data_IF_328394963138
#
_entry.id   IF_328394963138
#
_cell.length_a   1.000
_cell.length_b   1.000
_cell.length_c   1.000
_cell.angle_alpha   90.00
_cell.angle_beta   90.00
_cell.angle_gamma   90.00
#
_symmetry.space_group_name_H-M   'P 1'
#
loop_
_entity.id
_entity.type
_entity.pdbx_description
1 polymer ?
#
# COMPACT_ATOMS: atom_id res chain seq x y z
N UNK A 1 9.11 22.44 -87.89
CA UNK A 1 9.91 21.29 -87.04
C UNK A 1 10.27 22.02 -85.50
N UNK A 2 9.43 22.15 -84.03
CA UNK A 2 8.51 20.77 -83.25
C UNK A 2 9.84 20.24 -82.98
N UNK A 3 10.43 20.09 -81.49
CA UNK A 3 10.47 19.39 -80.38
C UNK A 3 10.98 20.24 -79.30
N UNK A 4 10.37 20.98 -78.67
CA UNK A 4 10.29 20.97 -76.89
C UNK A 4 9.60 20.55 -76.14
N UNK A 5 9.73 20.19 -75.06
CA UNK A 5 8.29 19.88 -73.90
C UNK A 5 7.99 18.53 -74.43
N UNK A 6 8.86 16.90 -73.75
CA UNK A 6 8.01 16.28 -72.73
C UNK A 6 9.09 15.01 -72.47
N UNK A 7 9.53 15.72 -71.23
CA UNK A 7 10.78 14.27 -70.34
C UNK A 7 10.44 14.75 -69.04
N UNK A 8 9.38 15.12 -68.33
CA UNK A 8 8.82 15.57 -67.26
C UNK A 8 7.72 15.09 -67.02
N UNK A 9 6.65 14.08 -66.81
CA UNK A 9 6.02 13.39 -66.67
C UNK A 9 5.67 11.95 -66.33
N UNK A 10 6.34 11.58 -65.55
CA UNK A 10 6.16 10.04 -65.42
C UNK A 10 6.95 9.47 -64.09
N UNK A 11 6.67 10.19 -62.81
CA UNK A 11 7.10 10.11 -61.79
C UNK A 11 5.31 9.80 -61.76
N UNK A 12 4.86 8.13 -60.78
CA UNK A 12 4.18 7.60 -60.22
C UNK A 12 4.14 8.18 -58.96
N UNK A 13 3.26 9.23 -58.91
CA UNK A 13 2.58 9.75 -57.27
C UNK A 13 2.04 8.33 -56.61
N UNK A 14 3.55 7.28 -56.03
CA UNK A 14 3.09 6.31 -54.59
C UNK A 14 2.68 7.48 -54.18
N UNK A 15 1.42 8.14 -53.69
CA UNK A 15 0.83 8.43 -52.38
C UNK A 15 0.59 7.44 -51.52
N UNK A 16 1.53 6.63 -50.79
CA UNK A 16 1.29 5.77 -49.80
C UNK A 16 0.20 6.48 -48.82
N UNK A 17 -1.23 6.61 -49.33
CA UNK A 17 -2.44 6.58 -48.48
C UNK A 17 -2.54 5.48 -47.84
N UNK A 18 -1.09 5.53 -46.73
CA UNK A 18 -1.73 4.67 -45.26
C UNK A 18 -3.01 3.89 -45.19
N UNK A 19 -4.05 3.15 -45.58
CA UNK A 19 -5.17 2.64 -45.71
C UNK A 19 -5.23 2.69 -44.48
N UNK A 20 -5.88 3.32 -43.68
CA UNK A 20 -6.26 2.68 -41.99
C UNK A 20 -6.53 1.88 -42.24
N UNK A 21 -5.66 1.00 -40.76
CA UNK A 21 -5.81 -0.57 -40.84
C UNK A 21 -7.04 -1.30 -40.53
N UNK A 22 -8.02 -1.23 -41.31
CA UNK A 22 -9.81 -1.84 -40.98
C UNK A 22 -9.22 -3.06 -39.68
N UNK A 23 -9.15 -2.56 -38.91
CA UNK A 23 -9.44 -3.52 -37.50
C UNK A 23 -10.05 -4.67 -38.29
N UNK A 24 -9.42 -5.89 -38.10
CA UNK A 24 -9.72 -7.23 -37.81
C UNK A 24 -10.81 -7.16 -37.09
N UNK A 25 -12.28 -7.68 -36.91
CA UNK A 25 -12.99 -7.89 -36.03
C UNK A 25 -12.11 -9.18 -35.15
N UNK A 26 -12.05 -8.50 -33.65
CA UNK A 26 -11.64 -9.03 -32.68
C UNK A 26 -11.98 -10.64 -32.45
N UNK A 27 -11.44 -11.63 -31.89
CA UNK A 27 -11.89 -13.07 -31.83
C UNK A 27 -12.76 -12.49 -30.79
N UNK A 28 -13.95 -13.39 -30.39
CA UNK A 28 -14.64 -13.27 -29.20
C UNK A 28 -13.93 -13.47 -28.07
N UNK A 29 -12.38 -14.52 -28.22
CA UNK A 29 -11.37 -14.72 -26.97
C UNK A 29 -10.18 -13.96 -27.16
N UNK A 30 -10.25 -12.66 -27.72
CA UNK A 30 -9.24 -11.76 -27.19
C UNK A 30 -9.47 -10.38 -27.67
N UNK A 31 -8.86 -9.83 -27.17
CA UNK A 31 -8.96 -7.72 -27.22
C UNK A 31 -7.36 -7.25 -27.00
N UNK A 32 -7.08 -6.57 -28.27
CA UNK A 32 -6.23 -5.74 -28.31
C UNK A 32 -6.03 -4.16 -28.07
N UNK A 33 -5.32 -3.63 -27.77
CA UNK A 33 -5.37 -2.01 -27.44
C UNK A 33 -4.35 -1.33 -27.41
N UNK A 34 -3.83 -1.00 -28.79
CA UNK A 34 -2.73 -0.43 -28.73
C UNK A 34 -2.34 0.79 -28.64
N UNK A 35 -0.74 0.94 -28.58
CA UNK A 35 -0.40 2.15 -28.15
C UNK A 35 0.54 2.86 -28.38
N UNK A 36 0.67 4.43 -29.22
CA UNK A 36 2.05 5.19 -29.32
C UNK A 36 1.94 6.04 -29.01
N UNK A 37 3.66 6.61 -28.18
CA UNK A 37 3.74 7.64 -28.00
C UNK A 37 4.87 8.44 -28.54
N UNK A 38 4.70 9.75 -29.72
CA UNK A 38 5.62 10.19 -29.97
C UNK A 38 6.65 10.90 -28.41
N UNK A 39 6.13 11.79 -27.70
CA UNK A 39 7.28 11.94 -26.65
C UNK A 39 6.35 11.88 -25.23
N UNK A 40 7.22 11.93 -23.92
CA UNK A 40 6.87 11.66 -22.71
C UNK A 40 5.15 12.14 -22.72
N UNK A 41 4.51 11.09 -21.71
CA UNK A 41 3.02 11.32 -22.54
C UNK A 41 2.42 10.35 -21.26
N UNK A 42 1.15 10.32 -21.46
CA UNK A 42 -0.04 9.62 -20.88
C UNK A 42 -0.86 9.28 -21.82
N UNK A 43 -1.48 7.99 -22.17
CA UNK A 43 -2.67 7.24 -23.04
C UNK A 43 -4.29 6.79 -21.85
N UNK A 44 -4.73 6.78 -22.18
CA UNK A 44 -6.13 6.00 -21.28
C UNK A 44 -7.36 5.46 -22.78
N UNK A 45 -7.57 4.43 -21.86
CA UNK A 45 -8.34 3.51 -22.93
C UNK A 45 -9.48 2.91 -21.90
N UNK A 46 -10.79 2.48 -22.65
CA UNK A 46 -12.09 2.04 -21.81
C UNK A 46 -11.07 0.62 -22.09
N UNK A 47 -11.87 -0.29 -21.00
CA UNK A 47 -11.60 -1.52 -20.89
C UNK A 47 -13.21 -2.37 -20.76
N UNK A 48 -14.20 -1.98 -21.59
CA UNK A 48 -15.38 -2.16 -20.76
C UNK A 48 -15.65 -3.37 -22.14
N UNK A 49 -14.56 -3.93 -22.84
CA UNK A 49 -14.36 -5.49 -23.87
C UNK A 49 -14.04 -5.97 -22.91
N UNK A 50 -12.90 -5.64 -22.07
CA UNK A 50 -12.23 -6.50 -21.35
C UNK A 50 -13.21 -7.40 -19.83
N UNK A 51 -14.75 -6.92 -19.84
CA UNK A 51 -15.61 -6.89 -18.72
C UNK A 51 -16.43 -8.20 -19.67
N UNK A 52 -16.82 -7.99 -20.93
CA UNK A 52 -17.20 -9.10 -21.55
C UNK A 52 -16.35 -10.20 -21.78
N UNK A 53 -14.94 -9.67 -21.73
CA UNK A 53 -14.15 -11.19 -21.87
C UNK A 53 -14.10 -11.79 -21.19
N UNK A 54 -13.80 -11.22 -19.49
CA UNK A 54 -13.90 -11.32 -17.61
C UNK A 54 -15.28 -12.40 -17.59
N UNK A 55 -16.34 -12.19 -18.42
CA UNK A 55 -17.67 -12.88 -18.43
C UNK A 55 -17.42 -14.30 -19.04
N UNK A 56 -16.94 -13.90 -20.32
CA UNK A 56 -17.41 -15.08 -21.00
C UNK A 56 -16.25 -16.48 -20.77
N UNK A 57 -14.58 -15.90 -20.34
CA UNK A 57 -13.98 -16.56 -19.31
C UNK A 57 -14.52 -17.04 -17.94
N UNK A 58 -14.94 -16.94 -17.23
CA UNK A 58 -16.01 -17.18 -16.08
C UNK A 58 -16.78 -18.19 -16.50
N UNK A 59 -17.69 -17.84 -17.65
CA UNK A 59 -19.03 -19.13 -18.08
C UNK A 59 -18.43 -20.12 -18.88
N UNK A 60 -16.72 -20.13 -18.93
CA UNK A 60 -16.14 -21.38 -19.75
C UNK A 60 -14.78 -21.68 -18.71
N UNK A 61 -15.06 -21.60 -17.62
CA UNK A 61 -13.85 -22.13 -16.85
C UNK A 61 -12.69 -21.46 -17.13
N UNK A 62 -12.33 -21.03 -17.50
CA UNK A 62 -10.88 -20.37 -18.10
C UNK A 62 -10.30 -18.92 -17.40
N UNK A 63 -9.54 -18.73 -18.10
CA UNK A 63 -8.47 -17.79 -17.43
C UNK A 63 -8.18 -16.70 -18.35
N UNK A 64 -8.18 -15.29 -17.78
CA UNK A 64 -7.62 -14.08 -18.65
C UNK A 64 -6.14 -14.10 -18.10
N UNK A 65 -5.80 -14.24 -19.63
CA UNK A 65 -4.16 -13.27 -19.70
C UNK A 65 -4.28 -11.72 -20.46
N UNK A 66 -3.64 -10.94 -19.32
CA UNK A 66 -2.71 -9.53 -19.88
C UNK A 66 -1.55 -10.04 -20.35
N UNK A 67 -1.52 -9.25 -21.60
CA UNK A 67 0.03 -9.54 -22.16
C UNK A 67 0.36 -8.42 -22.50
N UNK A 68 1.38 -7.27 -22.01
CA UNK A 68 1.72 -5.97 -22.09
C UNK A 68 3.17 -6.23 -23.17
N UNK A 69 3.24 -5.01 -24.16
CA UNK A 69 5.02 -5.35 -25.00
C UNK A 69 5.04 -4.35 -25.27
N UNK A 70 5.60 -3.39 -24.92
CA UNK A 70 6.26 -2.25 -25.55
C UNK A 70 7.60 -2.20 -26.75
N UNK A 71 7.83 -1.46 -27.18
CA UNK A 71 9.06 -1.81 -28.66
C UNK A 71 10.09 -1.22 -28.29
N UNK A 72 10.07 0.16 -27.82
CA UNK A 72 11.78 0.94 -27.77
C UNK A 72 11.79 1.30 -26.38
N UNK A 73 10.54 1.57 -25.46
CA UNK A 73 11.02 2.04 -24.00
C UNK A 73 10.29 1.42 -23.43
N UNK A 74 10.44 1.10 -21.72
CA UNK A 74 9.34 0.64 -20.80
C UNK A 74 8.42 1.52 -20.74
N UNK A 75 7.13 1.11 -20.50
CA UNK A 75 5.96 1.46 -19.74
C UNK A 75 5.98 1.38 -18.70
N UNK A 76 5.19 1.75 -18.02
CA UNK A 76 3.83 1.70 -16.62
C UNK A 76 2.84 1.57 -16.85
N UNK A 77 2.11 1.35 -16.49
CA UNK A 77 0.21 1.23 -16.20
C UNK A 77 -0.21 1.39 -14.84
N UNK A 78 -1.45 1.89 -15.07
CA UNK A 78 -2.26 1.66 -14.09
C UNK A 78 -3.55 1.29 -14.52
N UNK A 79 -4.07 0.33 -13.71
CA UNK A 79 -5.85 0.04 -14.63
C UNK A 79 -6.88 0.46 -13.25
N UNK A 80 -8.04 0.84 -13.06
CA UNK A 80 -8.89 2.04 -12.79
C UNK A 80 -10.26 1.36 -12.53
N UNK A 81 -10.91 1.32 -12.33
CA UNK A 81 -12.49 1.52 -11.79
C UNK A 81 -12.63 2.90 -11.25
N UNK A 82 -13.74 3.85 -11.51
CA UNK A 82 -13.80 5.13 -10.61
C UNK A 82 -12.68 5.45 -10.38
N UNK A 83 -12.16 5.82 -11.02
CA UNK A 83 -10.59 6.74 -10.65
C UNK A 83 -9.74 6.00 -9.38
N UNK A 84 -10.29 4.83 -8.70
CA UNK A 84 -9.53 4.31 -7.83
C UNK A 84 -8.70 3.05 -8.60
N UNK A 85 -7.45 3.23 -8.17
CA UNK A 85 -6.39 2.19 -8.87
C UNK A 85 -6.65 1.09 -8.19
N UNK A 86 -6.88 -0.14 -9.19
CA UNK A 86 -7.13 -1.52 -9.12
C UNK A 86 -5.36 -2.37 -8.84
N UNK A 87 -5.25 -1.63 -9.89
CA UNK A 87 -3.89 -2.47 -9.90
C UNK A 87 -2.81 -1.48 -11.03
N UNK A 88 -1.54 -1.19 -10.36
CA UNK A 88 -0.74 -0.55 -10.75
C UNK A 88 0.74 -1.22 -11.05
N UNK A 89 1.10 -1.26 -12.26
CA UNK A 89 2.57 -1.42 -12.37
C UNK A 89 3.30 0.17 -12.64
N UNK A 90 4.24 0.32 -11.14
CA UNK A 90 5.08 1.58 -11.04
C UNK A 90 6.34 1.26 -11.15
N UNK A 91 6.65 0.43 -11.36
CA UNK A 91 8.30 0.49 -12.47
C UNK A 91 7.79 -0.61 -13.88
N UNK A 92 8.86 0.90 -14.71
CA UNK A 92 8.35 0.43 -15.85
C UNK A 92 8.95 -0.56 -16.61
N UNK A 93 8.07 -1.86 -17.35
CA UNK A 93 8.57 -2.79 -18.13
C UNK A 93 8.29 -2.60 -19.43
N UNK A 94 9.26 -3.38 -20.50
CA UNK A 94 8.84 -3.58 -21.90
C UNK A 94 7.97 -4.85 -21.97
N UNK A 95 8.33 -6.21 -20.88
CA UNK A 95 6.93 -7.11 -20.91
C UNK A 95 6.16 -7.38 -20.08
N UNK A 96 5.42 -7.40 -19.22
CA UNK A 96 4.64 -8.43 -18.77
C UNK A 96 3.59 -9.21 -19.41
N UNK A 97 3.36 -10.24 -18.57
CA UNK A 97 2.26 -11.23 -18.82
C UNK A 97 1.90 -11.55 -16.78
N UNK A 98 0.54 -11.63 -17.13
CA UNK A 98 -0.11 -11.53 -15.61
C UNK A 98 -1.42 -12.46 -15.98
N UNK A 99 -2.16 -13.54 -15.03
CA UNK A 99 -2.67 -14.25 -15.38
C UNK A 99 -3.76 -13.54 -14.26
N UNK A 100 -5.44 -13.70 -14.51
CA UNK A 100 -6.08 -13.23 -13.84
C UNK A 100 -6.78 -14.61 -13.85
N UNK A 101 -7.22 -15.14 -12.55
CA UNK A 101 -8.20 -16.70 -12.18
C UNK A 101 -9.18 -15.79 -12.07
N UNK A 102 -10.52 -17.08 -11.43
CA UNK A 102 -11.67 -17.06 -11.06
C UNK A 102 -12.12 -15.67 -10.08
N UNK A 103 -11.52 -15.29 -8.97
CA UNK A 103 -11.41 -14.64 -8.18
C UNK A 103 -11.29 -12.99 -8.61
N UNK A 104 -10.36 -12.58 -9.83
CA UNK A 104 -9.87 -11.74 -10.25
C UNK A 104 -11.40 -11.33 -11.59
N UNK A 105 -11.84 -12.36 -12.11
CA UNK A 105 -12.01 -12.37 -13.29
C UNK A 105 -14.03 -11.72 -12.82
N UNK A 106 -14.17 -12.55 -11.42
CA UNK A 106 -15.48 -12.37 -10.71
C UNK A 106 -15.14 -10.73 -10.26
N UNK A 107 -14.48 -9.86 -9.61
CA UNK A 107 -14.28 -8.72 -9.85
C UNK A 107 -14.58 -7.49 -10.77
N UNK A 108 -13.68 -8.08 -12.10
CA UNK A 108 -13.60 -7.39 -13.33
C UNK A 108 -15.04 -7.75 -13.60
N UNK A 109 -15.85 -8.70 -13.94
CA UNK A 109 -16.94 -8.63 -14.21
C UNK A 109 -17.89 -7.67 -13.13
N UNK A 110 -17.87 -7.65 -11.84
CA UNK A 110 -18.74 -6.77 -11.00
C UNK A 110 -18.22 -5.07 -10.80
N UNK A 111 -17.27 -4.54 -11.20
CA UNK A 111 -16.50 -3.79 -11.39
C UNK A 111 -16.90 -3.22 -12.49
N UNK A 112 -16.94 -3.88 -13.89
CA UNK A 112 -17.74 -3.09 -15.00
C UNK A 112 -19.02 -3.20 -14.68
N UNK A 113 -19.97 -3.74 -13.92
CA UNK A 113 -21.50 -3.49 -14.14
C UNK A 113 -21.40 -2.12 -13.45
N UNK A 114 -20.84 -1.90 -12.52
CA UNK A 114 -21.31 -0.42 -11.43
C UNK A 114 -20.35 0.79 -12.53
N UNK A 115 -21.51 1.81 -12.91
CA UNK A 115 -21.19 2.69 -13.16
C UNK A 115 -21.18 3.76 -12.71
N UNK A 116 -20.00 4.87 -12.94
CA UNK A 116 -19.55 5.70 -12.05
C UNK A 116 -20.33 7.09 -12.13
N UNK A 117 -20.95 7.24 -11.15
CA UNK A 117 -22.31 8.79 -11.22
C UNK A 117 -21.58 10.05 -11.57
N UNK A 118 -20.26 10.32 -11.45
CA UNK A 118 -19.63 11.52 -11.89
C UNK A 118 -18.19 11.13 -13.47
N UNK A 119 -18.07 10.17 -13.63
CA UNK A 119 -16.84 10.18 -14.01
C UNK A 119 -17.35 9.58 -15.72
N UNK A 120 -16.26 10.23 -16.70
CA UNK A 120 -16.60 9.84 -17.96
C UNK A 120 -16.19 8.36 -19.04
N UNK A 121 -15.64 8.00 -17.71
CA UNK A 121 -15.20 6.31 -18.12
C UNK A 121 -15.01 5.76 -16.80
N UNK A 122 -15.71 4.51 -16.64
CA UNK A 122 -15.89 3.31 -15.86
C UNK A 122 -14.49 2.61 -15.46
N UNK A 123 -14.45 2.24 -15.90
CA UNK A 123 -13.11 1.21 -16.70
C UNK A 123 -12.23 1.47 -17.20
N UNK A 124 -10.75 2.15 -16.60
CA UNK A 124 -9.80 2.19 -17.71
C UNK A 124 -8.38 1.46 -17.22
N UNK A 125 -7.77 1.54 -18.76
CA UNK A 125 -6.15 1.31 -18.69
C UNK A 125 -5.30 2.67 -18.95
N UNK A 126 -4.73 3.05 -18.09
CA UNK A 126 -3.48 4.13 -18.03
C UNK A 126 -2.19 4.04 -18.47
N UNK A 127 -1.47 3.94 -19.61
CA UNK A 127 -0.67 3.94 -20.00
C UNK A 127 0.19 5.17 -19.45
N UNK A 128 1.57 5.00 -19.50
CA UNK A 128 2.13 6.23 -19.25
C UNK A 128 3.50 5.50 -19.67
N UNK A 129 4.49 7.02 -20.52
CA UNK A 129 6.01 6.64 -21.13
C UNK A 129 6.64 7.95 -20.51
N UNK A 130 8.17 7.57 -20.63
CA UNK A 130 8.72 8.24 -20.24
C UNK A 130 9.56 8.95 -21.64
N UNK A 131 9.41 8.58 -22.85
CA UNK A 131 9.95 8.55 -23.95
C UNK A 131 9.35 7.82 -24.68
N UNK A 132 9.98 8.32 -26.27
CA UNK A 132 8.90 7.54 -27.71
C UNK A 132 8.78 6.08 -27.55
N UNK A 133 7.91 5.59 -27.68
CA UNK A 133 7.25 4.14 -27.87
C UNK A 133 5.97 3.98 -28.45
N UNK A 134 6.06 2.31 -29.07
CA UNK A 134 4.85 1.80 -29.17
C UNK A 134 4.84 0.07 -28.64
N UNK A 135 3.24 -0.03 -29.22
CA UNK A 135 3.41 -1.16 -28.09
C UNK A 135 1.96 -1.75 -28.55
N UNK A 136 1.42 -2.11 -27.72
CA UNK A 136 -0.34 -3.49 -27.20
C UNK A 136 -0.30 -3.68 -25.99
N UNK A 137 -1.32 -3.30 -25.69
CA UNK A 137 -1.70 -4.30 -24.26
C UNK A 137 -3.11 -5.54 -25.12
N UNK A 138 -2.58 -6.73 -24.65
CA UNK A 138 -3.46 -7.68 -25.43
C UNK A 138 -4.37 -8.90 -24.27
N UNK A 139 -5.50 -8.71 -24.06
CA UNK A 139 -6.31 -9.71 -23.13
C UNK A 139 -6.69 -11.02 -24.09
N UNK A 140 -6.74 -12.03 -23.65
CA UNK A 140 -7.03 -13.27 -24.12
C UNK A 140 -7.21 -14.36 -22.95
N UNK A 141 -8.23 -14.65 -23.32
CA UNK A 141 -8.80 -16.00 -22.83
C UNK A 141 -8.02 -17.70 -23.17
N UNK A 142 -7.56 -18.08 -21.84
CA UNK A 142 -6.96 -19.03 -22.30
C UNK A 142 -7.56 -20.49 -21.24
N UNK A 143 -6.88 -21.67 -21.24
CA UNK A 143 -7.33 -22.51 -20.80
C UNK A 143 -6.47 -22.31 -19.37
N UNK A 144 -7.16 -22.92 -18.32
CA UNK A 144 -6.88 -22.72 -16.86
C UNK A 144 -5.42 -22.54 -16.52
N UNK A 145 -4.74 -21.25 -16.23
CA UNK A 145 -3.48 -21.32 -16.07
C UNK A 145 -2.52 -22.37 -14.69
N UNK A 146 -1.83 -23.17 -15.13
CA UNK A 146 -1.48 -24.13 -14.03
C UNK A 146 -1.09 -23.62 -12.62
N UNK A 147 -1.51 -23.70 -11.39
CA UNK A 147 -1.16 -23.20 -10.18
C UNK A 147 -0.19 -24.40 -9.54
N UNK A 148 1.01 -23.61 -9.07
CA UNK A 148 1.35 -24.40 -7.98
C UNK A 148 0.48 -24.02 -6.54
N UNK A 149 0.85 -25.07 -5.61
CA UNK A 149 0.21 -24.93 -4.34
C UNK A 149 1.48 -24.45 -3.75
N UNK A 150 0.32 -23.55 -2.76
CA UNK A 150 1.04 -22.31 -1.83
C UNK A 150 2.05 -23.37 -0.75
N UNK A 151 3.37 -22.66 -0.56
CA UNK A 151 4.01 -23.31 0.72
C UNK A 151 3.13 -22.44 1.85
N UNK A 152 3.43 -23.54 2.81
CA UNK A 152 3.58 -22.88 4.03
C UNK A 152 4.39 -21.94 4.53
N UNK A 153 3.86 -20.57 4.74
CA UNK A 153 4.61 -19.38 5.29
C UNK A 153 4.41 -19.06 6.34
N UNK A 154 5.26 -19.24 7.50
CA UNK A 154 5.03 -18.59 8.91
C UNK A 154 4.52 -17.53 9.08
N UNK A 155 3.50 -17.18 9.28
CA UNK A 155 2.79 -15.59 9.73
C UNK A 155 3.76 -14.54 10.19
N UNK A 156 4.74 -14.67 10.48
CA UNK A 156 6.05 -13.97 10.75
C UNK A 156 7.37 -13.61 10.10
N UNK A 157 7.68 -12.45 9.78
CA UNK A 157 8.76 -12.48 9.11
C UNK A 157 9.94 -11.75 9.88
N UNK A 158 11.26 -12.50 9.70
CA UNK A 158 12.53 -12.24 10.49
C UNK A 158 13.04 -10.95 9.39
N UNK A 159 13.20 -9.65 10.10
CA UNK A 159 13.91 -8.86 9.14
C UNK A 159 15.16 -8.49 9.74
N UNK A 160 16.32 -8.73 8.86
CA UNK A 160 17.21 -8.43 8.89
C UNK A 160 17.79 -7.57 7.86
N UNK A 161 18.11 -6.62 8.46
CA UNK A 161 18.82 -5.15 6.90
C UNK A 161 19.81 -4.92 7.38
N UNK A 162 20.87 -5.30 7.04
CA UNK A 162 22.34 -4.27 7.54
C UNK A 162 23.14 -3.00 6.84
N UNK A 163 22.08 -2.88 5.52
CA UNK A 163 22.02 -1.65 4.89
C UNK A 163 20.99 -1.39 3.94
N UNK A 164 20.70 -0.23 3.37
CA UNK A 164 19.61 0.45 2.60
C UNK A 164 19.53 -0.28 1.44
N UNK A 165 18.71 -1.81 1.40
CA UNK A 165 18.83 -2.72 0.65
C UNK A 165 16.85 -2.93 0.38
N UNK A 166 16.36 -2.94 -0.84
CA UNK A 166 15.37 -3.38 -0.12
C UNK A 166 15.13 -4.87 -0.77
N UNK A 167 14.68 -5.51 0.36
CA UNK A 167 14.88 -6.99 0.71
C UNK A 167 13.33 -7.33 -0.10
N UNK A 168 12.84 -8.22 -1.02
CA UNK A 168 11.68 -8.95 -0.89
C UNK A 168 11.37 -10.44 0.03
N UNK A 169 9.93 -10.46 1.05
CA UNK A 169 9.81 -11.42 1.90
C UNK A 169 8.72 -11.85 1.40
N UNK A 170 8.51 -13.17 0.58
CA UNK A 170 7.73 -13.75 0.41
C UNK A 170 6.96 -14.43 1.72
N UNK A 171 5.57 -14.50 1.23
CA UNK A 171 4.54 -15.37 2.13
C UNK A 171 3.39 -15.20 1.84
N UNK A 172 2.47 -15.81 2.41
CA UNK A 172 1.69 -16.73 2.24
C UNK A 172 0.86 -15.67 3.35
N UNK A 173 -1.05 -15.20 2.82
CA UNK A 173 -2.36 -14.49 3.86
C UNK A 173 -3.08 -14.74 3.62
N UNK A 174 -3.29 -15.96 2.51
CA UNK A 174 -4.57 -16.59 2.60
C UNK A 174 -5.82 -17.07 3.68
N UNK A 175 -4.88 -18.03 4.89
CA UNK A 175 -5.58 -18.23 5.79
C UNK A 175 -6.08 -17.17 6.52
N UNK A 176 -5.37 -16.40 6.67
CA UNK A 176 -5.67 -14.80 7.77
C UNK A 176 -7.02 -14.06 7.17
N UNK A 177 -6.53 -14.23 5.82
CA UNK A 177 -7.59 -13.35 4.99
C UNK A 177 -8.62 -13.93 5.18
N UNK A 178 -8.97 -15.53 4.80
CA UNK A 178 -10.21 -16.27 5.00
C UNK A 178 -10.92 -16.56 6.53
N UNK A 179 -9.73 -16.52 7.51
CA UNK A 179 -10.42 -16.26 9.07
C UNK A 179 -10.98 -15.03 9.47
N UNK A 180 -10.44 -14.06 8.84
CA UNK A 180 -10.58 -12.52 8.95
C UNK A 180 -12.04 -12.85 8.24
N UNK A 181 -12.54 -13.23 6.56
CA UNK A 181 -13.38 -13.03 5.95
C UNK A 181 -14.96 -13.41 6.67
N UNK A 182 -15.04 -14.50 6.83
CA UNK A 182 -15.48 -15.68 7.78
C UNK A 182 -16.00 -14.91 9.02
N UNK A 183 -15.34 -13.77 9.67
CA UNK A 183 -16.16 -13.65 11.15
C UNK A 183 -15.69 -11.80 11.10
N UNK A 184 -15.65 -11.36 10.04
CA UNK A 184 -15.55 -9.78 9.64
C UNK A 184 -15.98 -8.52 10.69
N UNK A 185 -17.26 -8.92 11.32
CA UNK A 185 -17.54 -8.09 12.51
C UNK A 185 -16.73 -8.21 14.08
N UNK A 186 -16.02 -9.91 14.19
CA UNK A 186 -15.37 -10.10 15.26
C UNK A 186 -13.76 -10.18 15.07
N UNK A 187 -13.51 -10.46 14.15
CA UNK A 187 -11.76 -10.36 13.73
C UNK A 187 -11.28 -9.44 12.82
N UNK A 188 -10.23 -9.12 12.80
CA UNK A 188 -9.20 -8.31 12.06
C UNK A 188 -7.80 -8.30 11.70
N UNK A 189 -7.47 -8.13 10.27
CA UNK A 189 -5.52 -8.68 10.66
C UNK A 189 -4.98 -7.62 10.77
N UNK A 190 -4.32 -7.85 12.14
CA UNK A 190 -3.46 -6.97 12.42
C UNK A 190 -1.60 -7.18 11.87
N UNK A 191 -0.88 -6.18 11.68
CA UNK A 191 0.61 -5.80 11.32
C UNK A 191 0.67 -5.55 12.83
N UNK A 192 1.87 -6.39 13.73
CA UNK A 192 2.68 -6.21 15.02
C UNK A 192 4.01 -5.96 14.20
N UNK A 193 4.56 -4.82 14.19
CA UNK A 193 5.67 -4.42 14.05
C UNK A 193 6.83 -4.62 15.26
N UNK A 194 7.95 -5.32 15.38
CA UNK A 194 8.84 -5.36 16.62
C UNK A 194 10.02 -5.04 15.73
N UNK A 195 10.58 -3.90 15.62
CA UNK A 195 11.16 -2.80 14.87
C UNK A 195 12.00 -1.79 15.51
N UNK A 196 13.41 -1.66 15.91
CA UNK A 196 13.75 0.08 16.57
C UNK A 196 13.70 1.16 16.09
N UNK A 197 13.22 1.03 14.60
CA UNK A 197 12.80 2.25 13.90
C UNK A 197 11.45 2.54 14.37
N UNK A 198 10.97 3.96 14.17
CA UNK A 198 10.22 4.82 14.70
C UNK A 198 8.96 4.94 12.80
N UNK A 199 9.56 4.56 11.82
CA UNK A 199 8.72 4.90 10.83
C UNK A 199 9.42 4.03 9.97
N UNK A 200 8.41 3.59 9.12
CA UNK A 200 8.82 2.19 7.91
C UNK A 200 7.45 2.34 7.15
N UNK A 201 7.49 1.99 5.72
CA UNK A 201 6.44 1.50 4.63
C UNK A 201 6.36 -0.12 4.50
N UNK A 202 5.56 -0.83 4.46
CA UNK A 202 5.23 -1.79 3.97
C UNK A 202 4.56 -1.70 2.36
N UNK A 203 5.38 -2.21 1.51
CA UNK A 203 4.60 -2.30 0.51
C UNK A 203 4.40 -3.72 -0.01
N UNK A 204 2.99 -3.95 -0.39
CA UNK A 204 2.55 -5.54 -0.92
C UNK A 204 2.82 -5.57 -2.22
N UNK A 205 3.83 -6.73 -3.00
CA UNK A 205 3.57 -6.87 -4.68
C UNK A 205 3.75 -7.97 -4.94
N UNK A 206 2.76 -8.57 -5.82
CA UNK A 206 3.09 -9.69 -6.82
C UNK A 206 3.15 -9.22 -8.29
N UNK A 207 4.13 -10.05 -9.22
CA UNK A 207 4.41 -10.08 -10.28
C UNK A 207 4.80 -8.89 -10.44
N UNK A 208 5.76 -8.15 -9.75
CA UNK A 208 5.95 -6.49 -10.30
C UNK A 208 5.12 -5.61 -10.45
N UNK A 209 3.63 -6.08 -9.50
CA UNK A 209 2.66 -4.84 -9.93
C UNK A 209 2.67 -4.32 -8.27
N UNK A 210 2.62 -3.29 -8.05
CA UNK A 210 1.90 -2.71 -6.39
C UNK A 210 0.72 -2.39 -6.47
N UNK A 211 -0.21 -3.12 -6.15
CA UNK A 211 -1.47 -2.30 -5.58
C UNK A 211 -1.44 -2.01 -4.36
N UNK A 212 -0.64 -1.59 -3.44
CA UNK A 212 -0.16 -0.86 -1.98
C UNK A 212 0.76 -0.73 -1.07
N UNK A 213 0.76 0.55 -0.70
CA UNK A 213 1.82 0.80 -0.01
C UNK A 213 1.01 1.50 1.57
N UNK A 214 1.72 0.95 2.63
CA UNK A 214 1.30 1.30 4.03
C UNK A 214 2.43 1.80 4.61
N UNK A 215 2.39 3.08 5.02
CA UNK A 215 2.87 3.79 5.84
C UNK A 215 3.10 3.37 7.31
N UNK A 216 3.45 3.40 7.75
CA UNK A 216 3.74 3.10 9.41
C UNK A 216 4.57 4.11 10.51
N UNK A 217 3.92 4.51 11.06
CA UNK A 217 4.32 5.47 11.73
C UNK A 217 4.03 5.34 13.56
N UNK A 218 5.17 5.10 14.29
CA UNK A 218 5.37 4.13 15.23
C UNK A 218 5.30 2.74 15.22
N UNK A 219 6.24 1.71 16.07
CA UNK A 219 6.24 0.75 16.09
C UNK A 219 4.77 -0.05 16.69
N UNK A 220 3.83 0.83 16.47
CA UNK A 220 2.41 0.73 16.92
C UNK A 220 1.60 -0.34 15.90
N UNK A 221 0.92 -1.45 16.85
CA UNK A 221 -0.13 -2.21 15.88
C UNK A 221 -0.69 -1.44 14.64
N UNK A 222 -1.14 -2.36 13.23
CA UNK A 222 -1.89 -1.49 12.68
C UNK A 222 -2.86 -2.66 12.29
N UNK A 223 -4.12 -1.57 12.26
CA UNK A 223 -5.20 -2.81 11.43
C UNK A 223 -5.59 -2.59 10.45
N UNK A 224 -5.66 -3.62 9.48
CA UNK A 224 -5.83 -3.86 8.05
C UNK A 224 -7.82 -3.35 8.24
N UNK A 225 -8.10 -2.51 7.49
CA UNK A 225 -9.71 -1.92 6.70
C UNK A 225 -10.40 -3.36 6.25
N UNK A 226 -11.57 -3.55 5.46
CA UNK A 226 -11.77 -4.43 5.09
C UNK A 226 -11.13 -3.79 3.15
N UNK A 227 -11.00 -2.75 3.30
CA UNK A 227 -10.89 -2.16 1.27
C UNK A 227 -8.74 -2.58 1.41
N UNK A 228 -8.18 -2.49 2.06
CA UNK A 228 -7.41 -3.17 2.21
C UNK A 228 -7.17 -4.60 1.91
N UNK A 229 -8.13 -5.35 3.09
CA UNK A 229 -7.90 -6.59 2.87
C UNK A 229 -8.54 -7.24 1.69
N UNK A 230 -9.32 -6.39 1.03
CA UNK A 230 -9.81 -6.88 -0.19
C UNK A 230 -8.48 -6.71 -1.44
N UNK A 231 -7.69 -5.47 -1.51
CA UNK A 231 -6.94 -5.80 -2.17
C UNK A 231 -5.60 -6.79 -2.21
N UNK A 232 -5.49 -6.87 -0.76
CA UNK A 232 -4.45 -8.05 -0.37
C UNK A 232 -5.01 -9.10 -0.75
N UNK A 233 -6.20 -9.74 -1.04
CA UNK A 233 -6.96 -10.75 -1.41
C UNK A 233 -6.75 -10.81 -3.38
N UNK A 234 -7.24 -9.64 -3.88
CA UNK A 234 -6.87 -9.36 -5.07
C UNK A 234 -5.46 -9.78 -5.86
N UNK A 235 -4.16 -9.31 -4.68
CA UNK A 235 -2.96 -9.70 -4.69
C UNK A 235 -2.48 -10.91 -5.08
N UNK A 236 -2.98 -11.68 -3.98
CA UNK A 236 -2.99 -12.72 -3.56
C UNK A 236 -3.03 -13.46 -5.21
N UNK A 237 -3.94 -13.54 -5.49
CA UNK A 237 -4.99 -14.36 -6.85
C UNK A 237 -4.38 -14.00 -8.08
N UNK A 238 -3.36 -12.94 -8.15
CA UNK A 238 -2.41 -12.65 -9.17
C UNK A 238 -1.55 -13.69 -10.19
N UNK A 239 -1.48 -14.37 -11.06
CA UNK A 239 -0.52 -14.94 -11.62
C UNK A 239 0.11 -14.47 -12.81
N UNK A 240 1.86 -14.90 -12.23
CA UNK A 240 2.88 -14.59 -13.65
C UNK A 240 3.52 -15.75 -13.79
N UNK A 241 4.31 -15.61 -14.98
CA UNK A 241 5.33 -16.51 -15.58
C UNK A 241 6.25 -16.98 -14.17
N UNK A 242 6.81 -16.05 -13.29
CA UNK A 242 8.16 -16.01 -12.71
C UNK A 242 7.18 -16.78 -11.16
N UNK A 243 6.24 -16.51 -11.03
CA UNK A 243 5.22 -16.68 -9.66
C UNK A 243 3.79 -17.80 -9.80
N UNK A 244 4.04 -18.88 -10.18
CA UNK A 244 2.99 -19.60 -10.41
C UNK A 244 1.75 -19.85 -9.10
N UNK A 245 2.32 -19.32 -7.73
CA UNK A 245 1.76 -20.29 -6.40
C UNK A 245 0.70 -19.19 -6.06
N UNK A 246 -0.41 -19.77 -5.67
CA UNK A 246 -1.49 -19.34 -5.14
C UNK A 246 -0.65 -18.73 -4.20
N UNK A 247 -1.80 -17.52 -3.47
CA UNK A 247 -1.61 -17.21 -2.43
C UNK A 247 -0.16 -16.30 -1.94
N UNK A 248 0.80 -16.47 -2.50
CA UNK A 248 2.03 -16.24 -1.80
C UNK A 248 2.09 -14.54 -2.47
N UNK A 249 2.37 -13.61 -1.72
CA UNK A 249 2.54 -12.34 -2.11
C UNK A 249 4.01 -11.67 -1.77
N UNK A 250 4.37 -10.69 -2.18
CA UNK A 250 5.71 -10.53 -1.72
C UNK A 250 5.53 -8.81 -1.01
N UNK A 251 6.28 -9.12 0.13
CA UNK A 251 6.24 -7.80 1.50
C UNK A 251 7.73 -7.08 1.11
N UNK A 252 7.44 -5.95 0.68
CA UNK A 252 9.12 -5.35 0.92
C UNK A 252 8.74 -4.36 1.62
N UNK A 253 9.83 -4.38 2.53
CA UNK A 253 9.94 -2.94 3.90
C UNK A 253 10.92 -1.66 3.20
N UNK A 254 10.28 -0.87 3.57
CA UNK A 254 11.41 0.63 3.27
C UNK A 254 11.55 1.33 4.86
N UNK A 255 12.62 1.57 4.98
CA UNK A 255 12.79 2.69 5.55
C UNK A 255 13.42 3.98 5.19
N UNK A 256 13.40 5.37 5.73
CA UNK A 256 14.30 6.26 5.39
C UNK A 256 15.36 7.04 6.19
N UNK A 257 15.40 6.59 7.50
CA UNK A 257 16.16 6.77 8.78
C UNK A 257 16.64 5.87 9.10
N UNK A 258 16.91 4.59 9.50
CA UNK A 258 17.88 3.11 9.48
C UNK A 258 17.44 2.31 9.03
N UNK A 259 18.51 1.56 8.67
CA UNK A 259 18.37 0.03 8.31
C UNK A 259 17.27 -0.91 9.21
N UNK A 260 16.58 -1.37 8.59
CA UNK A 260 16.03 -2.36 9.61
C UNK A 260 15.93 -3.73 10.08
N UNK A 261 15.79 -3.76 11.48
CA UNK A 261 16.01 -5.17 12.57
C UNK A 261 15.01 -5.35 13.20
N UNK A 262 14.82 -6.47 13.33
CA UNK A 262 13.43 -6.94 13.91
C UNK A 262 12.44 -8.11 13.44
N UNK A 263 11.14 -7.67 13.50
CA UNK A 263 9.97 -8.98 13.29
C UNK A 263 9.27 -8.27 12.95
N UNK A 264 7.99 -8.92 12.12
CA UNK A 264 7.15 -8.18 11.20
C UNK A 264 6.25 -9.45 11.47
N UNK A 265 4.98 -9.15 12.34
CA UNK A 265 3.92 -10.56 12.30
C UNK A 265 2.49 -10.13 11.83
N UNK A 266 1.82 -11.22 11.31
CA UNK A 266 0.51 -10.75 10.50
C UNK A 266 -0.43 -11.53 11.31
N UNK A 267 -1.25 -11.29 12.46
CA UNK A 267 -1.80 -11.91 13.60
C UNK A 267 -3.12 -11.35 12.93
N UNK A 268 -4.42 -12.61 13.12
CA UNK A 268 -5.90 -12.52 13.07
C UNK A 268 -6.67 -12.31 15.02
N UNK A 269 -6.34 -10.99 15.01
CA UNK A 269 -6.79 -10.87 16.18
C UNK A 269 -8.38 -10.59 16.12
N UNK A 270 -9.40 -10.95 17.58
CA UNK A 270 -10.71 -10.61 17.97
C UNK A 270 -10.62 -9.09 18.47
N UNK A 271 -11.36 -8.62 17.58
CA UNK A 271 -11.93 -7.25 18.59
C UNK A 271 -12.41 -6.83 19.78
N UNK A 272 -12.42 -7.83 20.50
CA UNK A 272 -12.17 -7.63 21.78
C UNK A 272 -10.52 -7.88 22.42
N UNK A 273 -9.86 -8.75 21.70
CA UNK A 273 -8.56 -8.99 22.15
C UNK A 273 -7.79 -7.61 21.80
N UNK A 274 -7.94 -6.93 21.13
CA UNK A 274 -6.74 -5.56 20.52
C UNK A 274 -7.40 -4.59 21.78
N UNK A 275 -8.73 -4.52 22.17
CA UNK A 275 -8.86 -3.40 23.36
C UNK A 275 -8.05 -3.98 24.36
N UNK A 276 -8.50 -5.68 25.04
CA UNK A 276 -7.43 -6.19 25.88
C UNK A 276 -6.08 -5.72 26.04
N UNK A 277 -5.26 -5.67 24.91
CA UNK A 277 -4.07 -5.33 25.14
C UNK A 277 -4.11 -3.99 25.88
N UNK A 278 -4.87 -2.94 24.98
CA UNK A 278 -4.90 -1.41 25.23
C UNK A 278 -5.59 -1.42 26.88
N UNK A 279 -6.38 -2.24 27.48
CA UNK A 279 -7.28 -2.19 28.34
C UNK A 279 -6.37 -2.35 29.61
N UNK A 280 -5.37 -3.80 29.31
CA UNK A 280 -4.04 -4.09 30.09
C UNK A 280 -2.88 -3.47 30.60
N UNK A 281 -2.83 -2.58 29.31
CA UNK A 281 -1.92 -1.03 30.00
C UNK A 281 -2.35 -0.07 30.82
N UNK A 282 -3.13 0.14 30.36
CA UNK A 282 -4.65 1.19 31.26
C UNK A 282 -4.91 0.35 32.42
N UNK A 283 -4.65 -0.73 32.64
CA UNK A 283 -5.27 -1.26 34.33
C UNK A 283 -4.00 -0.73 35.15
N UNK A 284 -2.91 -1.90 33.78
CA UNK A 284 -1.46 -1.45 35.09
C UNK A 284 -1.03 -0.11 35.30
N UNK A 285 -1.43 0.77 34.08
CA UNK A 285 -0.95 2.20 34.98
C UNK A 285 -1.37 2.61 36.31
N UNK A 286 -3.22 2.51 35.91
CA UNK A 286 -4.13 2.53 37.15
C UNK A 286 -3.73 1.67 38.69
N UNK A 287 -3.21 0.85 38.65
CA UNK A 287 -2.90 -0.20 39.58
C UNK A 287 -1.84 0.23 40.60
N UNK A 288 -0.51 0.72 39.44
CA UNK A 288 0.74 1.47 39.86
C UNK A 288 0.61 2.68 40.62
N UNK A 289 -0.25 3.45 39.64
CA UNK A 289 -0.84 5.17 40.53
C UNK A 289 -1.27 4.79 41.59
N UNK A 290 -2.02 3.60 42.29
CA UNK A 290 -2.73 4.05 43.23
C UNK A 290 -1.82 3.22 44.24
N UNK A 291 -0.75 2.10 44.01
CA UNK A 291 0.17 2.06 44.45
C UNK A 291 1.16 3.02 45.13
N UNK A 292 1.48 3.66 43.92
CA UNK A 292 2.42 5.22 44.20
C UNK A 292 1.80 6.00 45.89
N UNK A 293 0.81 6.48 45.48
CA UNK A 293 -0.28 7.25 46.12
C UNK A 293 -0.14 6.88 47.66
N UNK A 294 -0.91 5.36 47.71
CA UNK A 294 -0.78 4.88 49.22
C UNK A 294 0.87 4.61 49.92
N UNK A 295 1.81 4.51 49.01
CA UNK A 295 3.17 4.55 49.52
C UNK A 295 3.43 5.63 49.75
N UNK A 296 2.80 6.80 48.80
CA UNK A 296 3.44 8.57 49.95
C UNK A 296 2.30 9.18 50.88
N UNK A 297 1.08 8.20 50.65
CA UNK A 297 0.25 8.87 51.49
C UNK A 297 0.78 7.98 53.12
N UNK A 298 1.12 6.50 53.58
CA UNK A 298 1.92 5.95 54.32
C UNK A 298 3.01 6.95 54.48
N UNK A 299 3.99 7.26 53.63
CA UNK A 299 5.11 7.88 54.12
C UNK A 299 4.83 9.24 54.98
N UNK A 300 4.08 10.50 53.96
CA UNK A 300 2.99 11.11 54.98
C UNK A 300 2.90 11.04 56.63
N UNK A 301 1.76 10.00 56.38
CA UNK A 301 1.58 9.66 57.93
C UNK A 301 3.09 9.06 58.91
N UNK A 302 3.69 8.28 58.74
CA UNK A 302 5.09 8.09 59.52
C UNK A 302 5.60 9.29 59.27
N UNK A 303 5.99 10.44 58.76
CA UNK A 303 6.70 11.87 58.92
C UNK A 303 5.67 12.55 59.46
N UNK A 304 4.78 12.78 59.72
CA UNK A 304 4.37 13.33 60.78
C UNK A 304 4.02 12.67 61.92
N UNK A 305 3.68 11.70 61.92
CA UNK A 305 4.25 10.49 63.49
C UNK A 305 5.63 10.61 63.89
N UNK A 306 6.87 10.82 63.56
CA UNK A 306 7.64 10.72 63.96
C UNK A 306 7.93 12.48 64.27
N UNK A 307 7.52 13.86 63.66
CA UNK A 307 7.25 14.76 63.94
C UNK A 307 6.73 15.00 65.25
N UNK A 308 5.53 14.97 65.65
CA UNK A 308 4.90 14.39 66.61
C UNK A 308 5.33 14.14 67.61
N UNK A 309 6.20 12.98 67.66
CA UNK A 309 7.09 12.48 68.36
C UNK A 309 8.28 13.46 68.86
N UNK A 310 8.98 13.78 67.84
CA UNK A 310 9.83 15.07 67.76
C UNK A 310 9.88 16.07 68.80
N UNK A 311 8.25 16.96 68.56
CA UNK A 311 7.43 18.07 69.22
C UNK A 311 7.37 17.81 70.37
N UNK A 312 6.96 16.86 70.39
CA UNK A 312 6.72 15.93 71.91
C UNK A 312 8.08 15.83 72.82
N UNK A 313 8.77 15.50 72.42
CA UNK A 313 10.43 15.78 72.81
C UNK A 313 11.10 17.12 73.23
N UNK A 314 10.76 18.00 72.36
CA UNK A 314 11.27 19.37 72.44
C UNK A 314 10.64 19.86 73.33
N UNK A 315 9.04 19.85 73.47
CA UNK A 315 8.39 20.31 74.99
C UNK A 315 9.16 19.93 76.26
N UNK A 316 9.57 19.35 76.29
CA UNK A 316 10.42 18.65 77.56
C UNK A 316 11.67 18.66 77.91
N UNK A 317 12.34 19.55 77.00
CA UNK A 317 13.68 20.27 76.96
C UNK A 317 14.11 21.46 75.95
N UNK A 318 13.53 22.59 76.74
CA UNK A 318 13.21 23.47 75.58
C UNK A 318 14.73 24.34 75.54
N UNK A 319 16.03 23.61 75.59
CA UNK A 319 17.18 24.45 75.72
C UNK A 319 17.93 23.66 74.39
N UNK A 320 17.06 23.19 73.10
CA UNK A 320 17.63 22.54 72.15
C UNK A 320 17.13 23.22 70.77
N UNK A 321 16.68 24.53 70.41
CA UNK A 321 16.18 25.39 69.61
C UNK A 321 17.16 26.09 68.40
N UNK A 322 18.60 25.56 68.29
CA UNK A 322 18.62 26.58 67.24
C UNK A 322 17.93 26.82 66.19
N UNK A 323 18.22 28.21 65.57
CA UNK A 323 17.06 28.98 64.54
C UNK A 323 17.53 27.92 63.40
N UNK A 324 16.51 27.73 62.65
CA UNK A 324 16.68 27.31 61.21
C UNK A 324 16.76 28.33 60.13
N UNK A 325 17.36 28.08 59.24
CA UNK A 325 18.09 28.75 58.24
C UNK A 325 17.02 29.37 57.11
N UNK A 326 16.94 29.91 55.82
CA UNK A 326 15.64 30.52 55.20
C UNK A 326 15.75 29.31 54.33
N UNK A 327 14.08 29.23 53.89
CA UNK A 327 13.57 27.88 53.03
C UNK A 327 14.22 28.36 51.38
N UNK A 328 15.11 27.95 50.05
CA UNK A 328 15.11 28.13 49.51
C UNK A 328 13.94 28.32 48.29
N UNK A 329 13.37 29.54 47.43
CA UNK A 329 12.17 29.25 46.54
C UNK A 329 12.35 27.92 45.59
N UNK A 330 10.93 27.26 45.69
CA UNK A 330 10.56 26.28 44.76
C UNK A 330 10.27 26.70 43.59
N UNK A 331 11.45 26.43 42.79
CA UNK A 331 10.89 26.92 41.11
C UNK A 331 9.64 25.65 40.57
N UNK A 332 8.60 26.24 39.76
CA UNK A 332 7.65 25.56 39.41
C UNK A 332 7.69 24.80 38.65
N UNK A 333 7.18 23.58 38.72
CA UNK A 333 7.35 22.20 37.80
C UNK A 333 6.37 22.44 36.78
N UNK A 334 6.00 22.60 35.63
CA UNK A 334 5.27 22.48 34.61
C UNK A 334 5.15 20.71 34.37
N UNK A 335 4.22 20.26 34.72
CA UNK A 335 4.17 18.71 34.49
C UNK A 335 2.94 18.59 33.34
N UNK A 336 3.87 18.90 31.92
CA UNK A 336 3.04 18.27 30.41
C UNK A 336 2.34 17.09 30.04
N UNK A 337 0.90 16.63 30.70
CA UNK A 337 0.82 15.45 30.65
C UNK A 337 0.09 14.91 29.24
N UNK A 338 1.11 14.26 28.31
CA UNK A 338 1.34 13.61 27.14
C UNK A 338 -0.10 12.49 26.76
N UNK A 339 -1.07 12.75 26.06
CA UNK A 339 -2.16 11.75 25.84
C UNK A 339 -1.96 11.09 24.18
N UNK A 340 -1.49 9.79 24.26
CA UNK A 340 -1.14 9.50 23.13
C UNK A 340 -2.50 9.07 22.20
N UNK A 341 -2.26 9.95 20.97
CA UNK A 341 -3.33 9.91 19.93
C UNK A 341 -3.14 8.60 19.29
N UNK A 342 -3.96 7.83 19.15
CA UNK A 342 -4.18 6.74 17.87
C UNK A 342 -4.37 7.31 16.90
N UNK A 343 -3.79 6.69 15.89
CA UNK A 343 -4.24 7.27 14.16
C UNK A 343 -5.00 5.86 13.67
N UNK A 344 -6.35 6.34 13.37
CA UNK A 344 -7.01 5.66 12.27
C UNK A 344 -6.29 5.81 11.08
N UNK A 345 -5.88 5.50 10.38
CA UNK A 345 -5.37 5.72 9.28
C UNK A 345 -6.32 5.43 7.93
N UNK A 346 -7.39 6.62 8.14
CA UNK A 346 -8.09 6.51 6.43
C UNK A 346 -7.11 6.79 5.15
N UNK A 347 -7.28 6.29 4.50
CA UNK A 347 -6.72 6.59 2.65
C UNK A 347 -7.34 7.77 2.46
N UNK A 348 -5.89 9.01 2.14
CA UNK A 348 -6.45 10.43 1.64
C UNK A 348 -5.63 9.90 -0.02
N UNK A 349 -6.99 10.26 -0.84
CA UNK A 349 -6.74 9.50 -2.48
C UNK A 349 -6.07 11.26 -2.77
N UNK A 350 -5.66 12.04 -2.32
CA UNK A 350 -6.11 13.46 -2.80
C UNK A 350 -4.39 13.91 -2.21
N UNK A 351 -3.73 14.17 -3.22
CA UNK A 351 -2.71 15.09 -3.55
C UNK A 351 -1.31 15.11 -4.38
N UNK A 352 -1.71 14.84 -5.66
CA UNK A 352 -0.47 15.34 -6.65
C UNK A 352 -1.35 16.09 -7.77
N UNK A 353 -2.17 17.39 -7.52
CA UNK A 353 -2.25 18.31 -8.03
C UNK A 353 -2.04 19.65 -7.87
N UNK A 354 -0.98 20.31 -8.28
CA UNK A 354 -0.56 21.49 -8.12
C UNK A 354 0.59 21.52 -8.56
N UNK A 355 1.09 22.31 -9.81
CA UNK A 355 0.79 23.67 -10.07
C UNK A 355 2.18 24.05 -9.82
N UNK A 356 2.99 24.28 -10.61
CA UNK A 356 4.49 25.46 -10.77
C UNK A 356 4.67 25.30 -11.72
N UNK A 357 3.94 26.44 -12.68
CA UNK A 357 4.63 27.72 -13.32
C UNK A 357 5.58 28.62 -12.66
N UNK A 358 7.12 27.83 -13.19
CA UNK A 358 7.99 29.10 -13.04
C UNK A 358 8.80 29.42 -14.10
N UNK A 359 8.49 30.56 -14.67
CA UNK A 359 9.44 30.64 -15.62
C UNK A 359 10.66 31.31 -14.92
N UNK A 360 11.96 30.33 -15.53
CA UNK A 360 13.30 31.22 -15.24
C UNK A 360 13.84 31.16 -17.06
N UNK A 361 13.95 32.49 -17.26
CA UNK A 361 14.92 32.82 -18.54
C UNK A 361 16.09 33.01 -18.22
N UNK A 362 17.08 31.85 -18.42
CA UNK A 362 18.57 32.10 -18.29
C UNK A 362 18.97 31.86 -20.03
N UNK A 363 19.44 32.82 -20.58
CA UNK A 363 20.07 33.26 -21.97
C UNK A 363 21.55 33.28 -21.08
N UNK A 364 22.45 32.30 -22.09
CA UNK A 364 23.74 32.52 -21.80
C UNK A 364 24.37 32.28 -23.36
N UNK A 365 25.17 32.99 -24.11
CA UNK A 365 25.84 32.67 -24.91
C UNK A 365 25.87 31.34 -26.07
#
# INVERSE_FOLDING_TARGET
MKYRLLALLLLPLFILHSRPTTATPDSPDFKTFPFQFYYPGTNMMTLDDVVSLAELALSQNMTVMMKMVSTVAPVSFTIKNCNEVILERDIPSRNSEIYFDEFWMTHLGESGKRRCSREEYDFTLQIKASQATSGFFRFETLAQFPTMKSMDFDSGIQVHQTKWEQKKYPMNLQDQIARVKINPFTKSLVILPAFDTNKFAIQFRKCDLNPMMLSLIEPSPAILNSELLYHLELLSHLKCREDSHDGRIDVTLFSEDQPLNGTLVFHVADHTGVLDYLKFGSLLLIVFGFILTVCIAIGHCFAWCKEGKRAKYIKKNPLLMRPLPPIPEQEEIEMTVFVPKFVTLSYDSRDYSEGSTEHIYESID
#
